data_IF_183529773224
#
_entry.id   IF_183529773224
#
_cell.length_a   1.000
_cell.length_b   1.000
_cell.length_c   1.000
_cell.angle_alpha   90.00
_cell.angle_beta   90.00
_cell.angle_gamma   90.00
#
_symmetry.space_group_name_H-M   'P 1'
#
loop_
_entity.id
_entity.type
_entity.pdbx_description
1 polymer ?
#
# COMPACT_ATOMS: atom_id res chain seq x y z
N UNK A 1 -5.78 15.22 8.75
CA UNK A 1 -5.83 14.30 8.81
C UNK A 1 -5.88 13.58 7.49
N UNK A 2 -5.19 12.47 7.25
CA UNK A 2 -4.64 11.45 5.91
C UNK A 2 -6.00 11.99 5.17
N UNK A 3 -5.92 12.30 3.63
CA UNK A 3 -7.04 12.32 2.28
C UNK A 3 -7.60 10.87 2.26
N UNK A 4 -6.11 10.12 2.58
CA UNK A 4 -6.66 8.45 2.21
C UNK A 4 -7.38 7.42 2.83
N UNK A 5 -8.19 8.50 3.86
CA UNK A 5 -8.61 7.03 5.22
C UNK A 5 -9.43 6.56 4.69
N UNK A 6 -10.53 6.68 3.65
CA UNK A 6 -11.59 5.82 3.56
C UNK A 6 -11.04 4.46 2.71
N UNK A 7 -9.99 4.35 2.43
CA UNK A 7 -9.52 3.39 1.59
C UNK A 7 -7.53 2.93 1.97
N UNK A 8 -7.86 2.44 3.20
CA UNK A 8 -6.47 2.08 3.99
C UNK A 8 -5.80 1.18 3.36
N UNK A 9 -4.20 1.24 3.43
CA UNK A 9 -3.56 0.31 2.81
C UNK A 9 -3.30 -0.89 2.97
N UNK A 10 -3.52 -2.17 2.39
CA UNK A 10 -3.38 -3.47 2.55
C UNK A 10 -2.89 -4.17 4.03
N UNK A 11 -3.46 -5.00 4.49
CA UNK A 11 -3.39 -5.98 5.92
C UNK A 11 -2.90 -4.48 6.81
N UNK A 12 -3.85 -3.43 7.12
CA UNK A 12 -3.70 -2.20 8.13
C UNK A 12 -4.73 -3.18 9.49
N UNK A 13 -5.80 -3.22 8.71
CA UNK A 13 -6.72 -3.87 9.97
C UNK A 13 -6.83 -5.70 9.51
N UNK A 14 -6.87 -6.22 10.31
CA UNK A 14 -7.15 -7.86 10.89
C UNK A 14 -8.42 -7.93 9.91
N UNK A 15 -8.25 -9.63 9.10
CA UNK A 15 -9.07 -10.35 8.33
C UNK A 15 -10.14 -10.11 9.71
N UNK A 16 -11.54 -10.00 9.01
CA UNK A 16 -12.47 -10.14 9.43
C UNK A 16 -13.18 -11.38 9.76
N UNK A 17 -13.47 -12.20 10.52
CA UNK A 17 -14.52 -13.60 10.38
C UNK A 17 -15.17 -13.43 9.50
N UNK A 18 -15.72 -12.70 8.53
CA UNK A 18 -16.84 -13.44 7.51
C UNK A 18 -17.97 -14.14 7.23
N UNK A 19 -19.24 -14.04 7.66
CA UNK A 19 -20.52 -14.67 7.36
C UNK A 19 -20.78 -14.94 5.67
N UNK A 20 -21.38 -15.74 5.29
CA UNK A 20 -21.69 -15.55 3.78
C UNK A 20 -22.69 -14.57 3.77
N UNK A 21 -23.54 -14.11 4.94
CA UNK A 21 -24.40 -13.33 4.70
C UNK A 21 -24.00 -12.10 4.48
N UNK A 22 -23.13 -11.75 5.31
CA UNK A 22 -22.13 -10.33 5.23
C UNK A 22 -21.26 -9.97 3.99
N UNK A 23 -20.58 -11.30 3.66
CA UNK A 23 -20.46 -11.28 1.95
C UNK A 23 -21.28 -11.27 1.18
N UNK A 24 -22.30 -11.44 1.21
CA UNK A 24 -23.58 -10.64 0.31
C UNK A 24 -24.14 -9.39 0.24
N UNK A 25 -23.81 -9.17 1.21
CA UNK A 25 -24.00 -7.91 1.66
C UNK A 25 -23.21 -6.87 1.28
N UNK A 26 -21.78 -7.36 1.24
CA UNK A 26 -20.89 -6.64 0.68
C UNK A 26 -20.78 -6.98 -0.93
N UNK A 27 -21.27 -8.05 -1.10
CA UNK A 27 -21.72 -7.92 -2.72
C UNK A 27 -22.33 -6.45 -3.26
N UNK A 28 -23.78 -7.09 -3.29
CA UNK A 28 -24.45 -5.66 -2.98
C UNK A 28 -24.12 -4.26 -2.78
N UNK A 29 -23.71 -4.08 -1.81
CA UNK A 29 -23.26 -2.83 -1.64
C UNK A 29 -21.61 -2.30 -2.28
N UNK A 30 -20.87 -3.56 -3.11
CA UNK A 30 -19.42 -3.24 -3.61
C UNK A 30 -18.56 -2.93 -2.47
N UNK A 31 -18.83 -3.05 -1.03
CA UNK A 31 -17.94 -2.94 -0.20
C UNK A 31 -16.57 -3.72 0.05
N UNK A 32 -15.42 -3.54 -0.02
CA UNK A 32 -14.39 -3.98 -0.16
C UNK A 32 -14.24 -4.71 1.36
N UNK A 33 -13.65 -5.77 1.09
CA UNK A 33 -13.19 -7.12 2.33
C UNK A 33 -12.05 -7.23 2.44
N UNK A 34 -11.56 -7.67 3.76
CA UNK A 34 -9.60 -8.03 3.60
C UNK A 34 -9.88 -9.67 3.51
N UNK A 35 -8.92 -10.38 3.17
CA UNK A 35 -8.42 -11.52 3.17
C UNK A 35 -7.37 -11.88 3.48
N UNK A 36 -6.84 -13.21 3.37
CA UNK A 36 -5.40 -13.42 3.05
C UNK A 36 -5.68 -14.69 1.89
N UNK A 37 -4.17 -13.94 0.77
CA UNK A 37 -4.15 -15.10 -0.13
C UNK A 37 -3.04 -15.66 0.38
N UNK A 38 -3.85 -17.55 0.23
CA UNK A 38 -3.16 -18.85 0.96
C UNK A 38 -2.21 -19.45 -0.31
N UNK A 39 -3.19 -19.56 -1.29
CA UNK A 39 -2.74 -20.58 -2.10
C UNK A 39 -2.41 -19.66 -3.90
N UNK A 40 -1.57 -20.20 -4.60
CA UNK A 40 -2.06 -20.10 -6.22
C UNK A 40 -2.10 -21.39 -6.89
N UNK A 41 -2.88 -21.49 -7.62
CA UNK A 41 -3.18 -22.63 -8.72
C UNK A 41 -2.42 -22.22 -9.59
N UNK A 42 -1.87 -23.75 -10.73
CA UNK A 42 -1.26 -23.44 -11.81
C UNK A 42 -2.10 -22.40 -12.86
N UNK A 43 -3.40 -22.40 -13.00
CA UNK A 43 -3.73 -21.26 -13.62
C UNK A 43 -3.94 -19.68 -13.03
N UNK A 44 -2.53 -20.06 -12.22
CA UNK A 44 -2.13 -18.49 -11.48
C UNK A 44 -3.37 -18.16 -10.84
N UNK A 45 -4.51 -18.79 -10.50
CA UNK A 45 -5.53 -18.25 -9.64
C UNK A 45 -5.07 -18.37 -7.94
N UNK A 46 -5.65 -16.95 -7.20
CA UNK A 46 -5.27 -17.09 -5.79
C UNK A 46 -6.80 -17.91 -5.32
N UNK A 47 -6.26 -18.69 -4.08
CA UNK A 47 -7.43 -18.86 -3.22
C UNK A 47 -6.92 -17.95 -1.71
N UNK A 48 -8.19 -17.45 -1.71
CA UNK A 48 -8.21 -16.23 -0.80
C UNK A 48 -9.19 -16.37 0.35
N UNK A 49 -8.70 -16.37 1.40
CA UNK A 49 -9.17 -16.82 3.36
C UNK A 49 -9.84 -15.60 3.31
N UNK A 50 -11.49 -15.40 3.43
CA UNK A 50 -12.30 -14.78 4.08
C UNK A 50 -13.40 -15.27 5.49
N UNK A 51 -12.01 -15.19 6.87
CA UNK A 51 -12.53 -15.72 7.58
C UNK A 51 -12.46 -17.21 7.69
N UNK A 52 -13.26 -17.58 7.69
CA UNK A 52 -14.11 -19.60 7.39
C UNK A 52 -14.34 -19.73 5.81
N UNK A 53 -14.58 -18.52 5.23
CA UNK A 53 -14.86 -18.81 3.51
C UNK A 53 -13.38 -18.38 2.75
N UNK A 54 -13.34 -19.73 2.07
CA UNK A 54 -12.72 -19.78 0.97
C UNK A 54 -13.02 -19.12 -0.23
N UNK A 55 -12.19 -18.01 -0.57
CA UNK A 55 -12.45 -17.67 -1.77
C UNK A 55 -11.03 -17.73 -3.57
N UNK A 56 -12.37 -17.70 -4.56
CA UNK A 56 -11.31 -17.80 -5.92
C UNK A 56 -11.03 -16.20 -6.22
N UNK A 57 -9.73 -15.99 -6.53
CA UNK A 57 -9.27 -14.87 -7.74
C UNK A 57 -9.16 -15.05 -8.51
N UNK A 58 -9.66 -15.17 -9.92
CA UNK A 58 -9.00 -15.21 -11.05
C UNK A 58 -7.69 -14.48 -11.09
N UNK A 59 -6.83 -15.10 -11.70
CA UNK A 59 -4.99 -14.51 -12.44
C UNK A 59 -5.32 -12.87 -12.83
N UNK A 60 -6.38 -12.66 -13.46
CA UNK A 60 -6.94 -11.19 -14.05
C UNK A 60 -7.67 -10.49 -13.12
N UNK A 61 -8.19 -11.39 -12.39
CA UNK A 61 -8.60 -9.96 -10.78
C UNK A 61 -7.75 -9.38 -9.70
N UNK A 62 -6.46 -10.02 -9.99
CA UNK A 62 -5.20 -10.12 -8.97
C UNK A 62 -4.70 -8.51 -8.68
N UNK A 63 -4.72 -8.10 -10.06
CA UNK A 63 -4.01 -6.53 -9.92
C UNK A 63 -5.02 -5.91 -11.09
N UNK A 64 -4.78 -4.53 -10.90
CA UNK A 64 -5.64 -3.88 -11.75
C UNK A 64 -4.48 -3.54 -13.26
N UNK A 65 -5.06 -2.51 -14.33
CA UNK A 65 -4.19 -3.57 -15.44
C UNK A 65 -3.46 -2.18 -15.68
N UNK A 66 -3.50 -1.33 -15.13
CA UNK A 66 -2.42 -0.06 -14.94
C UNK A 66 -1.14 0.24 -14.28
N UNK A 67 -1.26 -1.02 -13.66
CA UNK A 67 -0.21 -1.47 -12.35
C UNK A 67 0.82 -2.08 -13.74
N UNK A 68 2.06 -1.68 -13.77
CA UNK A 68 3.33 -2.37 -14.71
C UNK A 68 3.33 -3.99 -14.45
N UNK A 69 3.24 -4.42 -14.86
CA UNK A 69 3.30 -5.90 -14.46
C UNK A 69 2.03 -6.72 -14.07
N UNK A 70 1.36 -6.30 -14.37
CA UNK A 70 -0.24 -6.43 -13.51
C UNK A 70 -0.16 -8.44 -13.46
N UNK A 71 -0.46 -8.65 -14.37
CA UNK A 71 -0.33 -10.16 -14.63
C UNK A 71 0.39 -11.01 -15.11
N UNK A 72 1.79 -10.52 -14.50
CA UNK A 72 2.52 -11.56 -14.67
C UNK A 72 2.85 -12.46 -13.54
N UNK A 73 2.99 -13.90 -14.13
CA UNK A 73 3.51 -14.89 -12.79
C UNK A 73 3.92 -14.72 -11.59
N UNK A 74 5.12 -13.52 -11.53
CA UNK A 74 5.83 -13.08 -10.46
C UNK A 74 4.67 -12.08 -9.28
N UNK A 75 3.96 -11.44 -10.20
CA UNK A 75 3.02 -10.53 -9.64
C UNK A 75 2.26 -11.04 -8.28
N UNK A 76 1.58 -12.19 -9.05
CA UNK A 76 0.35 -12.66 -8.44
C UNK A 76 0.93 -13.37 -7.18
N UNK A 77 1.87 -14.23 -7.96
CA UNK A 77 2.72 -15.22 -6.59
C UNK A 77 2.73 -14.39 -5.83
N UNK A 78 3.35 -13.23 -5.62
CA UNK A 78 4.20 -12.32 -4.77
C UNK A 78 3.10 -11.71 -3.36
N UNK A 79 1.90 -12.41 -4.03
CA UNK A 79 0.55 -12.09 -3.25
C UNK A 79 0.46 -13.15 -2.12
N UNK A 80 0.51 -14.27 -2.37
CA UNK A 80 0.72 -15.49 -1.39
C UNK A 80 1.11 -15.11 -0.21
N UNK A 81 0.56 -15.83 0.89
CA UNK A 81 0.57 -15.22 2.46
C UNK A 81 0.84 -13.82 2.78
N UNK A 82 -0.24 -12.89 2.17
CA UNK A 82 0.02 -10.96 2.57
C UNK A 82 -1.35 -11.42 1.99
N UNK A 83 -1.98 -10.23 3.40
CA UNK A 83 -3.46 -9.67 3.19
C UNK A 83 -3.50 -8.84 1.92
N UNK A 84 -4.27 -8.88 1.19
CA UNK A 84 -5.30 -8.10 0.10
C UNK A 84 -6.83 -7.74 0.35
N UNK A 85 -6.82 -6.75 0.20
CA UNK A 85 -8.32 -6.01 -0.12
C UNK A 85 -9.17 -6.21 -1.37
N UNK A 86 -10.16 -6.96 -1.55
CA UNK A 86 -11.07 -7.43 -2.92
C UNK A 86 -12.29 -7.01 -2.61
N UNK A 87 -13.64 -6.90 -3.63
CA UNK A 87 -14.26 -6.86 -3.53
C UNK A 87 -15.04 -8.41 -3.66
N UNK A 88 -16.24 -8.69 -3.31
CA UNK A 88 -16.97 -10.09 -4.14
C UNK A 88 -17.50 -9.05 -5.15
N UNK A 89 -17.39 -10.11 -6.13
CA UNK A 89 -17.83 -10.67 -7.37
C UNK A 89 -18.88 -10.72 -7.57
N UNK A 90 -19.13 -12.60 -7.48
CA UNK A 90 -20.05 -13.53 -7.17
C UNK A 90 -19.99 -14.77 -6.16
N UNK A 91 -21.11 -14.75 -5.71
CA UNK A 91 -21.49 -15.76 -4.90
C UNK A 91 -22.18 -17.41 -5.57
N UNK A 92 -21.57 -18.19 -5.92
CA UNK A 92 -22.73 -19.33 -6.32
C UNK A 92 -22.64 -20.68 -5.71
N UNK A 93 -23.56 -21.76 -5.59
CA UNK A 93 -22.82 -22.59 -5.66
C UNK A 93 -22.65 -23.55 -6.23
N UNK A 94 -21.06 -24.78 -5.88
CA UNK A 94 -20.40 -25.45 -5.98
C UNK A 94 -21.98 -26.74 -6.57
N UNK A 95 -21.22 -28.20 -7.37
CA UNK A 95 -21.75 -29.16 -8.14
C UNK A 95 -22.07 -29.59 -6.30
N UNK A 96 -21.45 -30.22 -4.99
CA UNK A 96 -22.03 -29.91 -3.58
C UNK A 96 -22.94 -29.26 -3.03
N UNK A 97 -22.75 -27.85 -3.65
CA UNK A 97 -24.08 -27.27 -2.86
C UNK A 97 -22.91 -25.98 -1.69
N UNK A 98 -21.93 -26.30 -1.95
CA UNK A 98 -20.66 -25.35 -1.05
C UNK A 98 -20.44 -24.01 -1.41
N UNK A 99 -20.59 -23.24 -0.77
CA UNK A 99 -20.85 -21.72 -1.54
C UNK A 99 -19.30 -21.73 -2.29
N UNK A 100 -19.17 -21.20 -3.25
CA UNK A 100 -18.50 -21.12 -4.46
C UNK A 100 -18.40 -19.28 -4.46
N UNK A 101 -17.50 -18.62 -3.90
CA UNK A 101 -16.77 -17.05 -3.80
C UNK A 101 -15.92 -16.68 -4.84
N UNK A 102 -16.49 -15.80 -5.45
CA UNK A 102 -15.39 -15.17 -6.28
C UNK A 102 -14.98 -13.54 -6.10
N UNK A 103 -13.58 -12.87 -5.88
CA UNK A 103 -13.33 -11.93 -5.76
C UNK A 103 -12.35 -11.62 -6.92
N UNK A 104 -12.02 -10.03 -6.41
CA UNK A 104 -11.20 -9.18 -7.33
C UNK A 104 -11.10 -8.39 -6.39
N UNK A 105 -9.31 -8.16 -6.71
CA UNK A 105 -8.59 -6.99 -6.23
C UNK A 105 -8.47 -6.13 -6.94
N UNK A 106 -8.35 -6.06 -8.73
CA UNK A 106 -8.62 -5.13 -9.67
C UNK A 106 -9.69 -4.47 -9.38
N UNK A 107 -11.21 -4.44 -8.94
CA UNK A 107 -12.22 -3.76 -8.85
C UNK A 107 -11.94 -3.08 -7.12
N UNK A 108 -11.33 -3.24 -6.53
CA UNK A 108 -10.72 -2.60 -5.13
C UNK A 108 -10.46 -1.48 -5.14
N UNK A 109 -9.07 -2.16 -6.24
CA UNK A 109 -7.63 -0.66 -6.69
C UNK A 109 -8.65 -0.05 -7.60
N UNK A 110 -9.10 -0.17 -8.34
CA UNK A 110 -10.01 0.60 -9.25
C UNK A 110 -11.25 1.87 -8.72
N UNK A 111 -11.83 1.52 -7.51
CA UNK A 111 -12.73 2.12 -6.71
C UNK A 111 -11.63 3.17 -5.86
N UNK A 112 -10.40 2.55 -5.23
CA UNK A 112 -9.72 3.46 -4.74
C UNK A 112 -8.69 4.68 -5.63
N UNK A 113 -8.88 4.29 -6.75
CA UNK A 113 -7.60 5.00 -7.53
C UNK A 113 -8.89 6.18 -8.01
N UNK A 114 -10.42 5.79 -8.62
CA UNK A 114 -11.12 6.25 -8.53
C UNK A 114 -10.89 7.73 -7.89
N UNK A 115 -10.89 7.18 -6.51
CA UNK A 115 -11.65 8.19 -5.52
C UNK A 115 -10.46 9.18 -5.10
N UNK A 116 -9.40 8.86 -5.76
CA UNK A 116 -8.05 9.38 -5.47
C UNK A 116 -7.35 10.62 -6.35
N UNK A 117 -8.02 9.90 -7.70
CA UNK A 117 -7.93 10.67 -8.48
C UNK A 117 -8.83 11.81 -8.30
N UNK A 118 -10.23 11.79 -7.90
CA UNK A 118 -10.81 13.12 -7.42
C UNK A 118 -11.23 13.94 -6.32
N UNK A 119 -10.46 13.14 -4.86
CA UNK A 119 -9.91 13.83 -3.66
C UNK A 119 -8.29 14.19 -4.31
N UNK A 120 -6.77 13.51 -4.37
CA UNK A 120 -5.86 13.85 -4.09
C UNK A 120 -5.71 15.02 -4.57
N UNK A 121 -4.43 16.30 -4.45
CA UNK A 121 -3.63 16.84 -5.41
C UNK A 121 -2.21 16.64 -4.47
N UNK A 122 -1.37 17.45 -4.97
CA UNK A 122 -0.34 18.12 -4.97
C UNK A 122 -0.14 18.72 -3.54
N UNK A 123 0.22 17.91 -2.79
CA UNK A 123 0.29 18.51 -1.07
C UNK A 123 -0.93 18.19 -0.34
N UNK A 124 -1.49 16.90 -0.70
CA UNK A 124 -2.81 16.43 0.24
C UNK A 124 -1.58 15.44 1.22
N UNK A 125 -2.29 15.43 2.48
CA UNK A 125 -1.27 14.40 3.11
C UNK A 125 -2.19 13.07 3.10
N UNK A 126 -1.15 11.48 2.82
CA UNK A 126 -1.44 10.15 2.73
C UNK A 126 -1.23 9.78 3.69
N UNK A 127 -1.61 8.47 3.92
CA UNK A 127 -1.21 7.64 4.84
C UNK A 127 -0.67 6.48 4.22
N UNK A 128 -0.28 6.08 4.21
CA UNK A 128 0.92 4.22 3.66
C UNK A 128 1.60 3.45 4.54
N UNK A 129 2.20 2.55 3.57
CA UNK A 129 2.66 1.58 3.98
C UNK A 129 3.94 1.12 3.54
N UNK A 130 5.14 1.45 3.97
CA UNK A 130 6.36 0.91 3.34
C UNK A 130 6.62 -0.38 2.42
N UNK A 131 5.71 -0.85 1.21
CA UNK A 131 6.05 -2.37 0.97
C UNK A 131 7.26 -2.81 0.34
N UNK A 132 8.06 -2.32 0.28
CA UNK A 132 9.11 -2.29 -0.37
C UNK A 132 10.32 -1.32 -0.49
N UNK A 133 11.31 -1.47 -0.43
CA UNK A 133 12.53 -0.53 -1.00
C UNK A 133 13.36 -0.76 -1.73
N UNK A 134 14.08 0.79 -2.46
CA UNK A 134 15.52 0.32 -3.65
C UNK A 134 16.11 1.43 -3.68
N UNK A 135 17.05 0.91 -4.31
CA UNK A 135 18.52 2.14 -3.81
C UNK A 135 17.91 3.76 -3.96
N UNK A 136 17.12 3.71 -4.99
CA UNK A 136 16.48 4.95 -5.45
C UNK A 136 14.94 5.26 -5.04
N UNK A 137 14.71 4.74 -4.09
CA UNK A 137 13.36 4.54 -3.77
C UNK A 137 12.59 3.96 -2.42
N UNK A 138 11.41 4.11 -1.60
CA UNK A 138 10.56 3.33 -1.15
C UNK A 138 9.18 3.48 -1.70
N UNK A 139 9.08 2.25 -1.94
CA UNK A 139 7.25 2.25 -2.60
C UNK A 139 6.38 1.80 -1.21
N UNK A 140 5.63 2.15 -1.24
CA UNK A 140 4.31 2.94 -0.02
C UNK A 140 2.94 2.70 -0.61
N UNK A 141 2.49 1.51 -0.24
CA UNK A 141 1.25 1.03 -0.41
C UNK A 141 0.33 2.41 0.16
N UNK A 142 -0.48 3.55 -1.02
CA UNK A 142 -1.32 4.43 -0.11
C UNK A 142 -2.66 4.25 -0.02
N UNK A 143 -3.19 2.68 0.00
CA UNK A 143 -4.30 2.46 -0.68
C UNK A 143 -4.82 1.00 -1.03
N UNK A 144 -5.70 0.03 -0.41
CA UNK A 144 -5.55 -1.07 -0.98
C UNK A 144 -4.84 -1.88 -2.22
N UNK A 145 -3.41 -1.50 -1.87
CA UNK A 145 -2.61 -2.22 -2.89
C UNK A 145 -2.33 -1.12 -3.86
N UNK A 146 -2.44 0.18 -3.81
CA UNK A 146 -2.05 0.92 -4.79
C UNK A 146 -0.52 1.69 -4.39
N UNK A 147 0.36 1.32 -5.31
CA UNK A 147 1.82 1.55 -4.91
C UNK A 147 2.08 2.98 -5.90
N UNK A 148 2.36 4.16 -4.48
CA UNK A 148 3.41 5.35 -4.78
C UNK A 148 4.72 5.29 -4.77
N UNK A 149 5.46 5.86 -5.53
CA UNK A 149 6.79 6.09 -5.18
C UNK A 149 7.31 7.21 -4.57
N UNK A 150 7.98 6.56 -3.34
CA UNK A 150 8.86 7.81 -2.57
C UNK A 150 9.98 7.89 -3.06
N UNK A 151 10.79 8.99 -3.56
CA UNK A 151 12.23 8.74 -3.76
C UNK A 151 13.31 9.00 -3.00
N UNK A 152 14.03 8.57 -2.86
CA UNK A 152 15.11 8.94 -1.83
C UNK A 152 15.07 10.41 -1.32
N UNK A 153 15.94 11.08 -2.70
CA UNK A 153 15.97 12.73 -2.14
C UNK A 153 14.98 13.35 -1.51
N UNK A 154 13.42 12.42 -1.37
CA UNK A 154 12.33 13.12 -0.90
C UNK A 154 11.83 12.73 0.62
N UNK A 155 13.05 11.98 1.21
CA UNK A 155 12.77 11.30 2.02
C UNK A 155 13.07 11.80 3.45
N UNK A 156 13.86 12.86 2.80
CA UNK A 156 14.77 13.46 4.63
C UNK A 156 15.02 14.72 3.95
N UNK A 157 15.60 15.62 4.90
CA UNK A 157 16.02 16.99 4.64
C UNK A 157 17.72 16.48 4.68
N UNK A 158 18.21 15.61 5.76
CA UNK A 158 19.46 15.22 5.55
C UNK A 158 19.90 13.90 4.70
N UNK A 159 20.72 14.40 4.29
CA UNK A 159 21.45 13.35 2.91
C UNK A 159 21.48 12.13 3.37
N UNK A 160 20.49 10.94 2.44
CA UNK A 160 20.24 9.26 3.25
C UNK A 160 21.43 9.13 1.63
N UNK A 161 21.36 7.61 1.81
CA UNK A 161 22.28 7.01 0.49
C UNK A 161 21.01 5.87 0.20
N UNK A 162 20.30 5.58 1.27
CA UNK A 162 19.10 4.42 0.85
C UNK A 162 18.32 4.85 2.16
N UNK A 163 17.12 4.12 1.18
CA UNK A 163 15.51 4.36 2.10
C UNK A 163 15.52 3.80 3.60
N UNK A 164 16.45 2.38 3.86
CA UNK A 164 16.51 1.55 4.94
C UNK A 164 17.54 2.64 6.20
N UNK A 165 17.82 3.53 5.63
CA UNK A 165 18.15 4.23 6.84
C UNK A 165 17.08 5.58 7.54
N UNK A 166 15.83 5.11 6.85
CA UNK A 166 14.96 5.93 7.71
C UNK A 166 13.69 5.18 7.72
N UNK A 167 13.33 3.95 7.00
CA UNK A 167 12.12 3.24 6.95
C UNK A 167 12.74 1.65 7.00
N UNK A 168 11.90 1.02 7.43
CA UNK A 168 11.68 -0.18 7.47
C UNK A 168 10.27 -1.04 6.44
N UNK A 169 10.43 -1.83 5.71
CA UNK A 169 9.28 -2.69 5.12
C UNK A 169 8.31 -3.02 6.38
N UNK A 170 6.99 -2.76 5.74
CA UNK A 170 5.95 -2.76 6.87
C UNK A 170 5.54 -1.54 8.02
N UNK A 171 6.63 -0.81 7.91
CA UNK A 171 6.34 0.70 8.44
C UNK A 171 5.38 1.34 7.98
N UNK A 172 4.15 1.91 8.76
CA UNK A 172 3.30 2.87 8.52
C UNK A 172 3.96 4.32 8.90
N UNK A 173 3.80 5.16 7.40
CA UNK A 173 4.13 6.77 7.43
C UNK A 173 3.11 7.96 6.93
N UNK A 174 3.68 8.90 7.10
CA UNK A 174 2.45 9.97 6.56
C UNK A 174 3.38 10.60 5.47
N UNK A 175 2.93 10.86 4.27
CA UNK A 175 3.46 11.20 3.32
C UNK A 175 2.91 12.39 2.62
N UNK A 176 3.28 13.36 1.85
CA UNK A 176 2.90 14.36 1.48
C UNK A 176 3.08 13.70 -0.10
N UNK A 177 1.65 13.85 -1.36
CA UNK A 177 1.57 13.86 -2.23
C UNK A 177 2.56 15.07 -3.47
N UNK A 178 3.67 14.47 -3.96
CA UNK A 178 4.23 15.92 -4.58
C UNK A 178 3.94 15.62 -5.83
N UNK A 179 3.61 14.79 -6.46
CA UNK A 179 2.67 14.55 -7.90
C UNK A 179 1.92 13.18 -8.60
N UNK A 180 0.64 13.77 -9.06
CA UNK A 180 0.06 12.85 -9.22
C UNK A 180 -0.17 12.72 -11.14
N UNK A 181 0.24 12.09 -11.61
CA UNK A 181 0.22 11.58 -12.98
C UNK A 181 -1.34 11.09 -13.19
N UNK A 182 -2.16 11.79 -13.91
CA UNK A 182 -3.41 11.56 -14.00
C UNK A 182 -3.64 10.31 -15.43
N UNK A 183 -2.85 10.18 -16.23
CA UNK A 183 -2.92 9.60 -17.52
C UNK A 183 -2.23 8.38 -17.06
N UNK A 184 -0.88 8.17 -16.66
CA UNK A 184 -0.16 6.96 -16.09
C UNK A 184 -0.83 6.19 -14.80
N UNK A 185 -1.17 7.15 -13.84
CA UNK A 185 -1.88 6.68 -12.33
C UNK A 185 -1.18 6.39 -11.80
N UNK A 186 -0.02 7.45 -11.92
CA UNK A 186 1.27 7.14 -10.62
C UNK A 186 1.04 8.23 -9.89
N UNK A 187 1.37 7.62 -8.39
CA UNK A 187 1.38 8.56 -7.27
C UNK A 187 2.79 8.57 -6.94
N UNK A 188 3.87 9.93 -7.07
CA UNK A 188 5.21 10.19 -6.18
C UNK A 188 4.79 11.36 -5.15
N UNK A 189 5.29 10.77 -4.28
CA UNK A 189 5.23 11.10 -2.69
C UNK A 189 6.43 11.85 -2.23
N UNK A 190 6.47 12.37 -1.30
CA UNK A 190 7.78 13.18 -0.39
C UNK A 190 7.34 12.94 1.24
N UNK A 191 8.34 13.22 1.80
CA UNK A 191 8.30 13.03 2.96
C UNK A 191 8.93 14.36 3.87
N UNK A 192 10.07 14.63 3.26
CA UNK A 192 10.68 15.52 3.99
C UNK A 192 10.46 16.83 4.67
N UNK A 193 8.99 17.40 3.65
CA UNK A 193 8.52 18.80 4.00
C UNK A 193 7.53 18.00 5.58
N UNK A 194 7.38 17.08 5.87
CA UNK A 194 6.79 16.76 6.64
C UNK A 194 7.68 16.80 8.34
N UNK A 195 8.86 16.86 7.93
CA UNK A 195 10.01 16.86 9.13
C UNK A 195 10.44 18.10 9.21
N UNK A 196 9.99 19.70 8.73
CA UNK A 196 10.33 20.60 9.13
C UNK A 196 11.68 21.29 7.98
N UNK A 197 11.60 22.29 7.89
CA UNK A 197 12.86 22.80 7.08
C UNK A 197 14.33 22.57 7.66
N UNK A 198 15.44 22.61 7.88
CA UNK A 198 16.93 22.61 8.27
C UNK A 198 16.81 23.89 9.41
N UNK A 199 16.53 24.87 8.98
CA UNK A 199 16.43 25.91 10.03
C UNK A 199 15.35 25.96 11.36
N UNK A 200 14.20 25.33 10.92
CA UNK A 200 13.54 24.59 12.06
C UNK A 200 13.99 23.84 13.12
N UNK A 201 14.84 22.86 11.97
CA UNK A 201 14.79 21.61 13.18
C UNK A 201 16.56 22.55 13.64
N UNK A 202 17.06 22.74 13.19
CA UNK A 202 18.47 23.67 14.22
C UNK A 202 18.23 25.30 15.00
N UNK A 203 16.94 25.38 14.77
CA UNK A 203 16.81 25.96 16.22
C UNK A 203 16.55 25.79 17.44
N UNK A 204 15.79 24.44 17.37
CA UNK A 204 15.82 23.45 18.39
C UNK A 204 17.16 23.45 19.20
N UNK A 205 18.26 23.07 18.60
CA UNK A 205 19.64 22.90 19.28
C UNK A 205 20.43 24.59 19.59
N UNK A 206 20.79 25.08 20.70
CA UNK A 206 21.91 25.59 21.25
C UNK A 206 23.21 25.54 21.10
N UNK A 207 24.09 26.51 20.57
CA UNK A 207 25.59 26.38 20.33
C UNK A 207 26.11 26.30 21.47
N UNK A 208 27.05 24.93 22.17
CA UNK A 208 27.48 24.70 23.25
C UNK A 208 26.53 23.41 23.78
N UNK A 209 25.56 22.88 23.17
CA UNK A 209 24.39 22.12 23.94
C UNK A 209 25.22 20.94 23.70
N UNK A 210 24.91 20.00 24.76
CA UNK A 210 25.14 18.64 24.55
C UNK A 210 23.99 17.72 24.07
N UNK A 211 24.07 17.04 22.39
CA UNK A 211 22.46 16.40 22.15
C UNK A 211 23.33 14.91 22.06
N UNK A 212 22.28 13.65 22.14
CA UNK A 212 22.68 12.94 21.41
C UNK A 212 22.24 12.35 20.09
N UNK A 213 23.14 12.00 19.83
CA UNK A 213 23.37 11.28 18.20
C UNK A 213 24.12 10.21 18.20
N UNK A 214 23.80 9.69 16.72
CA UNK A 214 24.34 8.52 15.74
C UNK A 214 25.57 8.92 14.96
N UNK A 215 26.57 8.98 15.06
CA UNK A 215 27.10 8.59 13.84
C UNK A 215 26.96 8.05 12.70
N UNK A 216 26.61 8.43 11.69
CA UNK A 216 26.80 7.77 10.54
C UNK A 216 27.20 7.96 9.25
N UNK A 217 28.49 9.03 9.45
CA UNK A 217 29.66 8.26 8.63
C UNK A 217 30.80 9.45 9.61
N UNK A 218 32.45 9.22 9.04
CA UNK A 218 33.38 9.28 9.72
C UNK A 218 33.76 10.05 8.07
N UNK A 219 34.08 11.38 7.81
CA UNK A 219 35.32 12.06 7.00
C UNK A 219 36.48 12.12 7.32
N UNK A 220 37.10 12.70 6.58
CA UNK A 220 38.52 13.65 6.74
C UNK A 220 38.65 15.35 7.56
N UNK A 221 37.10 15.98 7.53
CA UNK A 221 36.49 17.20 8.05
C UNK A 221 35.61 16.93 8.98
N UNK A 222 35.99 15.89 9.52
CA UNK A 222 34.45 15.60 10.97
C UNK A 222 33.49 14.17 10.53
N UNK A 223 32.81 14.18 11.51
CA UNK A 223 31.69 12.92 11.46
C UNK A 223 29.78 13.80 11.34
#
# INVERSE_FOLDING_TARGET
>A
MPENRAYPPEGLTPPAPYTLAELRSAMESRAVVEGVAQRCDAALNLSVQLGRISAIMPREEATAPWISGANREIAVLSRVGKPICCTVESIAADAKGAPLVTVSRRQAQEQAMDAMLESLRPGSVVAGRVVRMESFGAFVDIGRGIVALLPTEFISAARIRRPEQRFRTGQRILALVKAFDRETRRVTLTHKELLGTWLENASQFSPGETVPGIVRGVMDYGC
#
